data_IF_906156044353
#
_entry.id   IF_906156044353
#
_cell.length_a   1.000
_cell.length_b   1.000
_cell.length_c   1.000
_cell.angle_alpha   90.00
_cell.angle_beta   90.00
_cell.angle_gamma   90.00
#
_symmetry.space_group_name_H-M   'P 1'
#
loop_
_entity.id
_entity.type
_entity.pdbx_description
1 polymer ?
#
# COMPACT_ATOMS: atom_id res chain seq x y z
N UNK A 1 -13.51 7.23 24.09
CA UNK A 1 -13.72 6.52 22.33
C UNK A 1 -13.07 4.95 22.52
N UNK A 2 -13.81 3.90 21.92
CA UNK A 2 -13.68 2.80 21.55
C UNK A 2 -12.21 2.70 20.93
N UNK A 3 -12.51 3.75 19.48
CA UNK A 3 -11.06 3.20 18.55
C UNK A 3 -9.66 3.52 19.10
N UNK A 4 -9.37 4.38 19.76
CA UNK A 4 -8.10 4.57 20.30
C UNK A 4 -6.73 3.78 20.10
N UNK A 5 -7.58 2.29 20.12
CA UNK A 5 -6.51 1.48 19.55
C UNK A 5 -6.18 0.51 18.40
N UNK A 6 -6.97 1.70 17.22
CA UNK A 6 -7.23 1.29 16.18
C UNK A 6 -7.13 2.27 15.18
N UNK A 7 -6.65 3.23 15.32
CA UNK A 7 -7.22 4.38 14.90
C UNK A 7 -5.56 5.03 15.33
N UNK A 8 -4.53 6.14 14.34
CA UNK A 8 -3.21 7.19 14.71
C UNK A 8 -4.43 8.40 14.80
N UNK A 9 -4.32 9.32 15.72
CA UNK A 9 -4.75 10.25 15.88
C UNK A 9 -3.84 11.27 15.00
N UNK A 10 -4.01 12.32 14.19
CA UNK A 10 -3.45 13.22 13.42
C UNK A 10 -3.93 14.44 13.70
N UNK A 11 -3.21 15.29 14.54
CA UNK A 11 -3.99 16.95 14.68
C UNK A 11 -4.44 17.75 13.89
N UNK A 12 -3.44 17.42 12.45
CA UNK A 12 -3.41 18.44 11.46
C UNK A 12 -5.02 17.98 10.01
N UNK A 13 -5.75 19.04 9.69
CA UNK A 13 -6.60 18.30 9.07
C UNK A 13 -6.02 17.15 7.82
N UNK A 14 -6.28 16.10 7.07
CA UNK A 14 -5.72 15.44 6.03
C UNK A 14 -6.83 15.08 4.63
N UNK A 15 -5.94 15.77 3.74
CA UNK A 15 -6.42 15.54 2.50
C UNK A 15 -6.72 14.52 2.06
N UNK A 16 -7.55 13.85 1.90
CA UNK A 16 -7.96 12.25 1.41
C UNK A 16 -7.23 12.11 0.39
N UNK A 17 -7.51 13.25 -1.01
CA UNK A 17 -7.70 13.70 -2.16
C UNK A 17 -6.45 13.20 -2.85
N UNK A 18 -5.45 14.27 -2.03
CA UNK A 18 -4.11 13.98 -2.23
C UNK A 18 -3.03 12.76 -1.57
N UNK A 19 -4.06 12.29 -0.82
CA UNK A 19 -3.57 10.81 -0.13
C UNK A 19 -3.38 9.41 -1.11
N UNK A 20 -5.13 9.44 -2.10
CA UNK A 20 -5.67 9.00 -2.57
C UNK A 20 -4.98 8.79 -3.97
N UNK A 21 -4.56 9.87 -4.71
CA UNK A 21 -3.75 10.13 -5.86
C UNK A 21 -2.12 9.64 -5.23
N UNK A 22 -1.20 10.28 -4.52
CA UNK A 22 -0.42 9.63 -4.04
C UNK A 22 0.02 8.14 -4.36
N UNK A 23 -1.15 7.33 -3.40
CA UNK A 23 -1.16 6.28 -3.25
C UNK A 23 -1.36 5.00 -4.68
N UNK A 24 -2.23 5.75 -5.70
CA UNK A 24 -1.92 5.50 -6.80
C UNK A 24 -0.45 5.18 -7.69
N UNK A 25 0.34 5.63 -7.09
CA UNK A 25 1.82 5.56 -7.32
C UNK A 25 2.69 4.03 -6.60
N UNK A 26 1.49 3.66 -5.91
CA UNK A 26 2.19 2.06 -5.54
C UNK A 26 1.34 1.22 -6.36
N UNK A 27 0.51 1.00 -6.98
CA UNK A 27 -0.17 0.46 -8.08
C UNK A 27 0.51 -0.53 -9.13
N UNK A 28 0.85 -1.78 -9.03
CA UNK A 28 1.82 -1.94 -9.64
C UNK A 28 3.29 -3.39 -9.16
N UNK A 29 4.37 -3.24 -10.07
CA UNK A 29 5.52 -4.03 -9.98
C UNK A 29 6.54 -3.13 -9.66
N UNK A 30 6.96 -2.80 -8.35
CA UNK A 30 8.38 -1.93 -8.12
C UNK A 30 8.56 -2.10 -7.22
N UNK A 31 9.44 -1.63 -6.69
CA UNK A 31 10.83 -1.71 -6.18
C UNK A 31 10.55 -0.77 -4.40
N UNK A 32 10.44 -1.38 -3.22
CA UNK A 32 10.23 -1.24 -2.19
C UNK A 32 11.04 -0.80 -1.17
N UNK A 33 12.12 -1.30 -1.76
CA UNK A 33 13.48 -0.55 -0.90
C UNK A 33 13.38 0.22 0.03
N UNK A 34 13.23 1.75 -0.37
CA UNK A 34 12.51 2.86 0.25
C UNK A 34 11.88 2.87 1.11
N UNK A 35 10.69 1.39 1.85
CA UNK A 35 10.10 1.23 2.75
C UNK A 35 10.10 0.51 3.54
N UNK A 36 11.87 0.09 3.42
CA UNK A 36 11.91 -1.33 4.04
C UNK A 36 12.33 -0.76 5.67
N UNK A 37 11.54 -1.39 6.75
CA UNK A 37 12.56 -0.87 7.70
C UNK A 37 13.82 -1.78 8.13
N UNK A 38 14.74 -1.14 9.19
CA UNK A 38 16.34 -1.79 9.72
C UNK A 38 16.42 -3.00 9.53
N UNK A 39 15.50 -3.50 10.06
CA UNK A 39 15.53 -5.04 10.55
C UNK A 39 15.26 -5.75 9.06
N UNK A 40 15.05 -5.59 7.92
CA UNK A 40 14.77 -5.99 6.89
C UNK A 40 16.36 -6.62 6.14
N UNK A 41 16.29 -8.00 6.25
CA UNK A 41 17.69 -8.33 5.51
C UNK A 41 18.39 -7.53 4.46
N UNK A 42 19.53 -7.32 3.91
CA UNK A 42 20.27 -6.59 3.43
C UNK A 42 20.10 -7.01 1.59
N UNK A 43 20.08 -8.65 1.61
CA UNK A 43 19.45 -9.52 0.53
C UNK A 43 18.05 -9.54 0.25
N UNK A 44 17.74 -9.13 1.29
CA UNK A 44 16.09 -9.64 1.06
C UNK A 44 15.42 -9.19 -0.82
N UNK A 45 14.77 -9.47 -1.26
CA UNK A 45 13.95 -9.50 -2.39
C UNK A 45 12.87 -7.88 -1.79
N UNK A 46 12.90 -6.96 -2.74
CA UNK A 46 12.60 -5.64 -2.35
C UNK A 46 10.91 -5.69 -2.90
N UNK A 47 10.93 -6.24 -4.29
CA UNK A 47 9.66 -6.31 -5.67
C UNK A 47 8.92 -7.04 -5.12
N UNK A 48 8.13 -5.96 -4.93
CA UNK A 48 6.78 -6.29 -4.68
C UNK A 48 5.55 -5.92 -5.86
N UNK A 49 4.49 -6.98 -5.88
CA UNK A 49 3.55 -6.57 -6.76
C UNK A 49 1.73 -6.10 -5.79
N UNK A 50 1.72 -4.89 -6.45
CA UNK A 50 0.44 -4.31 -5.33
C UNK A 50 -0.48 -4.18 -6.48
N UNK A 51 -1.56 -5.03 -6.34
CA UNK A 51 -3.09 -4.90 -6.67
C UNK A 51 -3.80 -3.72 -6.83
N UNK A 52 -3.93 -3.47 -5.43
CA UNK A 52 -5.11 -2.13 -5.29
C UNK A 52 -4.18 -1.52 -4.18
N UNK A 53 -4.24 0.07 -4.07
CA UNK A 53 -4.38 0.83 -3.08
C UNK A 53 -5.23 2.25 -3.05
N UNK A 54 -6.14 2.54 -2.24
CA UNK A 54 -7.01 3.43 -1.71
C UNK A 54 -7.24 4.11 -0.94
N UNK A 55 -7.34 5.08 -0.76
CA UNK A 55 -7.34 6.37 0.67
C UNK A 55 -8.98 6.75 0.45
N UNK A 56 -9.41 6.57 1.51
CA UNK A 56 -11.36 7.19 1.81
C UNK A 56 -11.64 7.60 2.76
N UNK A 57 -11.98 8.53 2.98
CA UNK A 57 -12.73 9.18 4.04
C UNK A 57 -13.33 8.58 4.48
N UNK A 58 -14.24 8.38 5.93
CA UNK A 58 -15.15 7.62 6.53
C UNK A 58 -15.17 8.70 7.97
N UNK A 59 -16.52 9.69 7.82
CA UNK A 59 -16.53 10.58 8.50
C UNK A 59 -15.58 10.98 8.78
N UNK A 60 -15.23 11.25 9.86
CA UNK A 60 -13.82 12.02 10.89
C UNK A 60 -12.65 11.29 10.53
N UNK A 61 -12.81 9.96 10.33
CA UNK A 61 -11.24 9.19 9.89
C UNK A 61 -11.32 8.88 8.38
N UNK A 62 -9.83 8.81 8.04
CA UNK A 62 -9.15 8.05 6.81
C UNK A 62 -8.75 6.96 6.77
N UNK A 63 -9.24 6.26 6.28
CA UNK A 63 -8.72 4.64 5.78
C UNK A 63 -8.33 4.38 4.39
N UNK A 64 -6.86 3.88 4.61
CA UNK A 64 -6.30 3.57 3.60
C UNK A 64 -6.28 1.90 3.46
N UNK A 65 -6.24 1.35 2.20
CA UNK A 65 -6.33 0.11 2.12
C UNK A 65 -5.19 -0.09 0.83
N UNK A 66 -4.49 -1.38 1.01
CA UNK A 66 -3.54 -1.52 -0.13
C UNK A 66 -3.76 -3.16 0.01
N UNK A 67 -3.71 -4.38 -1.22
CA UNK A 67 -3.39 -5.24 -1.41
C UNK A 67 -2.61 -5.68 -2.33
N UNK A 68 -1.42 -6.53 -1.98
CA UNK A 68 -0.55 -7.02 -2.34
C UNK A 68 -0.01 -8.64 -2.61
N UNK A 69 0.60 -8.64 -3.12
CA UNK A 69 1.10 -10.10 -3.02
C UNK A 69 2.21 -10.61 -1.80
N UNK A 70 2.97 -9.21 -1.58
CA UNK A 70 3.40 -9.59 -0.12
C UNK A 70 3.75 -8.25 0.13
N UNK A 71 4.57 -8.09 1.94
CA UNK A 71 4.84 -6.70 2.29
C UNK A 71 6.00 -6.79 3.14
N UNK A 72 6.63 -5.78 3.31
CA UNK A 72 8.38 -6.19 3.48
C UNK A 72 8.16 -5.50 5.69
N UNK A 73 8.95 -5.97 6.36
CA UNK A 73 9.09 -5.36 7.53
C UNK A 73 8.97 -3.90 7.23
N UNK A 74 7.89 -3.19 8.20
CA UNK A 74 7.33 -2.08 8.60
C UNK A 74 6.94 -1.54 7.28
N UNK A 75 6.53 -1.69 6.00
CA UNK A 75 6.54 -1.20 4.70
C UNK A 75 5.24 -0.20 4.56
N UNK A 76 4.28 -1.08 5.10
CA UNK A 76 2.90 -0.21 5.36
C UNK A 76 2.89 0.90 6.13
N UNK A 77 3.39 0.39 7.62
CA UNK A 77 3.57 1.85 8.56
C UNK A 77 4.32 3.06 7.74
N UNK A 78 5.30 3.04 6.45
CA UNK A 78 6.27 3.45 6.48
C UNK A 78 5.67 4.56 5.19
N UNK A 79 4.60 3.23 4.30
CA UNK A 79 3.38 4.16 3.27
C UNK A 79 2.68 5.06 3.64
N UNK A 80 1.60 4.54 5.21
CA UNK A 80 1.48 5.72 5.55
C UNK A 80 1.96 6.63 6.22
N UNK A 81 3.15 6.54 6.74
CA UNK A 81 4.05 7.67 6.88
C UNK A 81 3.52 9.08 6.33
N UNK A 82 4.57 8.46 4.56
CA UNK A 82 4.55 9.17 3.99
C UNK A 82 3.39 10.09 3.03
N UNK A 83 2.21 8.85 3.23
CA UNK A 83 0.78 9.62 2.52
C UNK A 83 0.10 10.49 3.78
N UNK A 84 0.75 10.33 5.18
CA UNK A 84 0.65 11.24 5.87
C UNK A 84 0.87 12.95 6.27
N UNK A 85 2.27 12.90 5.62
CA UNK A 85 3.08 14.03 5.52
C UNK A 85 2.20 14.58 3.84
N UNK A 86 1.86 13.73 2.71
CA UNK A 86 1.54 13.99 1.80
C UNK A 86 -0.09 14.88 2.16
N UNK A 87 -1.08 14.13 3.25
CA UNK A 87 -2.50 14.30 3.45
C UNK A 87 -2.14 16.20 4.22
N UNK A 88 -0.79 16.45 5.23
CA UNK A 88 -0.66 17.03 5.85
C UNK A 88 -0.19 18.63 5.24
N UNK A 89 0.31 18.47 3.71
CA UNK A 89 0.60 19.29 2.97
C UNK A 89 2.04 19.68 3.50
N UNK A 90 2.91 18.93 3.80
CA UNK A 90 4.28 18.59 4.33
C UNK A 90 5.29 18.28 3.22
N UNK A 91 4.43 17.41 2.12
CA UNK A 91 5.40 16.27 1.30
C UNK A 91 4.59 16.62 -0.30
N UNK A 92 4.99 16.79 -1.22
CA UNK A 92 4.42 16.77 -2.37
C UNK A 92 3.38 15.00 -2.74
N UNK A 93 2.90 15.00 -3.67
CA UNK A 93 2.09 13.82 -4.06
C UNK A 93 2.79 12.56 -4.38
N UNK A 94 3.73 13.60 -5.84
CA UNK A 94 4.58 12.81 -6.38
C UNK A 94 5.89 11.96 -5.47
N UNK A 95 5.77 12.64 -4.13
CA UNK A 95 7.41 11.89 -3.66
C UNK A 95 7.09 10.40 -3.06
N UNK A 96 5.76 9.61 -3.63
CA UNK A 96 5.50 8.16 -3.27
C UNK A 96 6.29 7.55 -4.52
N UNK A 97 5.98 8.17 -5.54
CA UNK A 97 6.45 7.73 -7.30
C UNK A 97 8.35 7.95 -7.07
N UNK A 98 8.35 9.23 -6.45
CA UNK A 98 9.60 9.70 -6.33
C UNK A 98 11.10 8.46 -5.68
N UNK A 99 10.26 8.18 -4.00
CA UNK A 99 10.59 7.03 -3.31
C UNK A 99 10.91 5.79 -4.13
N UNK A 100 10.14 5.26 -4.58
CA UNK A 100 9.79 4.37 -5.65
C UNK A 100 10.89 4.03 -6.68
N UNK A 101 11.23 5.13 -7.31
CA UNK A 101 11.92 5.50 -8.43
C UNK A 101 13.38 5.16 -7.61
N UNK A 102 13.66 5.88 -6.22
CA UNK A 102 15.30 5.75 -5.86
C UNK A 102 15.52 4.79 -5.36
N UNK A 103 14.53 4.14 -5.18
CA UNK A 103 14.50 2.67 -4.06
C UNK A 103 16.13 2.68 -3.10
N UNK A 104 16.07 3.90 -2.35
CA UNK A 104 17.06 4.02 -1.53
C UNK A 104 17.08 3.53 0.03
N UNK A 105 17.07 2.68 0.59
CA UNK A 105 16.90 1.74 1.54
C UNK A 105 16.44 2.44 2.89
N UNK A 106 15.23 2.74 3.43
CA UNK A 106 14.55 3.66 4.61
C UNK A 106 14.97 5.12 4.32
N UNK A 107 14.39 5.61 3.22
CA UNK A 107 14.38 7.39 2.69
C UNK A 107 13.25 7.44 3.24
N UNK A 108 12.21 6.31 3.16
CA UNK A 108 10.54 6.46 4.26
C UNK A 108 10.75 6.77 5.72
N UNK A 109 11.35 7.49 6.21
CA UNK A 109 11.74 7.59 7.96
C UNK A 109 10.65 7.52 8.73
N UNK A 110 10.09 8.24 7.99
CA UNK A 110 8.44 8.44 9.15
C UNK A 110 7.54 6.86 8.99
N UNK A 111 7.94 6.60 10.48
CA UNK A 111 6.91 5.06 10.57
C UNK A 111 5.71 5.71 11.42
N UNK A 112 4.44 5.21 11.00
CA UNK A 112 2.99 5.36 11.32
C UNK A 112 3.02 4.53 13.00
N UNK A 113 2.46 4.70 13.35
CA UNK A 113 2.54 3.64 14.81
C UNK A 113 1.65 2.39 14.39
N UNK A 114 2.05 1.25 15.27
CA UNK A 114 1.78 0.30 14.81
C UNK A 114 -0.47 -0.03 14.78
N UNK A 115 -0.65 0.47 16.10
CA UNK A 115 -2.25 0.63 16.96
C UNK A 115 -3.20 0.80 15.43
N UNK A 116 -2.68 1.35 13.91
CA UNK A 116 -4.20 2.00 13.01
C UNK A 116 -3.76 0.92 11.99
N UNK A 117 -3.08 -0.35 12.51
CA UNK A 117 -2.87 -1.72 11.52
C UNK A 117 -3.83 -2.38 11.20
N UNK A 118 -4.55 -2.85 10.77
CA UNK A 118 -5.18 -4.38 10.68
C UNK A 118 -4.93 -5.15 9.19
N UNK A 119 -4.58 -6.20 9.41
CA UNK A 119 -5.39 -7.31 8.41
C UNK A 119 -6.38 -7.35 8.48
N UNK A 120 -7.07 -6.93 6.78
CA UNK A 120 -8.20 -7.29 6.45
C UNK A 120 -8.67 -8.69 6.25
N UNK A 121 -7.94 -8.82 4.69
CA UNK A 121 -8.54 -10.27 4.18
C UNK A 121 -7.10 -11.40 3.92
N UNK A 122 -6.79 -12.42 3.94
CA UNK A 122 -6.22 -13.48 2.66
C UNK A 122 -6.62 -13.79 2.12
N UNK A 123 -6.28 -13.99 0.54
CA UNK A 123 -7.57 -14.63 -0.51
C UNK A 123 -6.40 -15.91 -0.70
N UNK A 124 -7.06 -17.26 -0.90
CA UNK A 124 -6.03 -18.13 -1.24
C UNK A 124 -6.85 -18.40 -2.49
N UNK A 125 -6.28 -19.23 -3.56
CA UNK A 125 -6.29 -19.37 -5.12
C UNK A 125 -6.92 -21.06 -5.48
N UNK A 126 -7.01 -21.25 -4.14
CA UNK A 126 -7.88 -22.88 -4.13
C UNK A 126 -8.71 -22.82 -3.04
N UNK A 127 -9.82 -22.03 -2.79
CA UNK A 127 -10.38 -21.68 -1.64
C UNK A 127 -11.59 -22.36 -2.07
N UNK A 128 -12.07 -23.33 -3.30
CA UNK A 128 -12.83 -23.97 -3.24
C UNK A 128 -13.32 -25.55 -2.67
N UNK A 129 -11.66 -25.42 -2.74
CA UNK A 129 -11.53 -26.84 -1.96
C UNK A 129 -11.83 -27.08 -0.33
N UNK A 130 -11.10 -26.31 0.16
CA UNK A 130 -11.39 -26.04 1.28
C UNK A 130 -12.30 -25.02 2.70
N UNK A 131 -13.16 -24.44 2.02
CA UNK A 131 -13.84 -23.18 2.24
C UNK A 131 -13.20 -22.34 2.65
N UNK A 132 -12.61 -21.95 1.99
CA UNK A 132 -11.67 -20.60 2.44
C UNK A 132 -12.13 -19.49 1.98
N UNK A 133 -11.62 -18.54 2.14
CA UNK A 133 -12.17 -16.64 1.58
C UNK A 133 -10.67 -17.05 -0.04
N UNK A 134 -12.43 -16.99 -0.98
CA UNK A 134 -11.43 -16.91 -2.45
C UNK A 134 -11.04 -15.80 -2.89
N UNK A 135 -9.84 -15.85 -3.63
CA UNK A 135 -9.36 -14.87 -4.68
C UNK A 135 -10.59 -14.16 -5.79
N UNK A 136 -11.09 -13.42 -5.69
CA UNK A 136 -11.77 -12.91 -6.80
C UNK A 136 -10.88 -13.05 -8.08
N UNK A 137 -11.40 -13.36 -9.08
CA UNK A 137 -10.76 -13.47 -10.45
C UNK A 137 -10.41 -11.95 -10.45
N UNK A 138 -9.22 -11.77 -10.48
CA UNK A 138 -9.13 -10.45 -11.31
C UNK A 138 -8.91 -10.44 -12.89
N UNK A 139 -10.11 -9.87 -13.23
CA UNK A 139 -10.54 -9.64 -14.62
C UNK A 139 -9.28 -8.78 -15.18
N UNK A 140 -8.55 -10.18 -15.88
CA UNK A 140 -7.28 -10.18 -17.16
C UNK A 140 -8.12 -9.22 -18.37
N UNK A 141 -7.75 -8.12 -17.95
CA UNK A 141 -8.21 -7.72 -20.05
C UNK A 141 -8.10 -8.42 -20.93
N UNK A 142 -8.95 -9.19 -21.57
CA UNK A 142 -8.77 -9.77 -22.63
C UNK A 142 -8.52 -9.23 -23.82
N UNK A 143 -7.27 -9.07 -24.12
CA UNK A 143 -6.70 -8.73 -25.37
C UNK A 143 -5.96 -9.89 -26.02
N UNK A 144 -7.71 -10.32 -26.89
CA UNK A 144 -7.06 -11.36 -27.70
C UNK A 144 -5.90 -10.80 -29.12
N UNK A 145 -5.18 -11.11 -29.52
CA UNK A 145 -4.32 -11.25 -30.95
C UNK A 145 -4.22 -12.58 -31.13
N UNK A 146 -4.63 -13.46 -31.37
CA UNK A 146 -4.68 -14.19 -32.28
C UNK A 146 -4.29 -13.63 -33.71
N UNK A 147 -3.00 -13.60 -34.09
CA UNK A 147 -2.41 -13.59 -35.39
C UNK A 147 -1.75 -14.75 -35.48
N UNK A 148 -3.41 -15.22 -36.62
CA UNK A 148 -2.37 -16.64 -37.38
C UNK A 148 -1.73 -15.67 -38.53
N UNK A 149 -0.89 -16.33 -38.99
CA UNK A 149 -0.16 -16.29 -39.43
C UNK A 149 -0.09 -17.19 -40.62
N UNK A 150 -0.15 -17.03 -41.80
CA UNK A 150 -0.38 -18.33 -43.46
C UNK A 150 1.23 -18.14 -43.41
#
# INVERSE_FOLDING_TARGET
ALDRHYVTHVRKPLDEIAMNDASQALVGLHDFASFAGPKAPHDALTMRNVETASTTRIGDSIEFKITANAFLHQQIRRIAGVLCDVGTGGSPVAVVGELLATAERGAASHVMPALGLCLENIAYERADECGLPAKSPVSTPANTVDTGIN
#
